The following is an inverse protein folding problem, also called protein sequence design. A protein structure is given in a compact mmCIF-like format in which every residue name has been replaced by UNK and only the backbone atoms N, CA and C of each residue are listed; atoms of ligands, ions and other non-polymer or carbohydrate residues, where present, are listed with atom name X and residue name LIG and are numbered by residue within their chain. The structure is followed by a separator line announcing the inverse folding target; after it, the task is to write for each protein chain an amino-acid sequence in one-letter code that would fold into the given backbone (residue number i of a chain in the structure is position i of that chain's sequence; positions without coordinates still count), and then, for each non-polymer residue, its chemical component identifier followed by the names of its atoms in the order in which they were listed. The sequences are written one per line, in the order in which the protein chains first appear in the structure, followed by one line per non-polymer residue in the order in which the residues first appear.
data_IF_209249578480
#
_entry.id   IF_209249578480
#
_cell.length_a   1.000
_cell.length_b   1.000
_cell.length_c   1.000
_cell.angle_alpha   90.00
_cell.angle_beta   90.00
_cell.angle_gamma   90.00
#
_symmetry.space_group_name_H-M   'P 1'
#
loop_
_entity.id
_entity.type
_entity.pdbx_description
1 polymer ?
#
# COMPACT_ATOMS: atom_id res chain seq x y z
N UNK A 1 -7.13 2.28 -1.52
CA UNK A 1 -7.96 1.97 -2.32
C UNK A 1 -9.43 2.49 -2.28
N UNK A 2 -10.71 1.32 -1.68
CA UNK A 2 -11.60 1.11 -1.30
C UNK A 2 -12.50 2.45 -0.31
N UNK A 3 -13.66 2.87 -0.78
CA UNK A 3 -14.29 3.91 -0.56
C UNK A 3 -14.97 3.99 0.63
N UNK A 4 -14.96 4.71 2.05
CA UNK A 4 -15.61 4.48 3.01
C UNK A 4 -17.05 4.39 3.15
N UNK A 5 -17.74 4.80 2.02
CA UNK A 5 -19.22 4.77 1.56
C UNK A 5 -19.47 3.37 1.06
N UNK A 6 -18.68 2.78 0.08
CA UNK A 6 -18.79 0.88 0.15
C UNK A 6 -18.85 0.02 1.31
N UNK A 7 -18.14 0.79 2.44
CA UNK A 7 -18.03 0.07 3.44
C UNK A 7 -19.13 0.01 4.46
N UNK A 8 -19.75 1.20 4.55
CA UNK A 8 -20.80 1.69 5.21
C UNK A 8 -21.90 1.37 5.20
N UNK A 9 -22.20 1.29 3.54
CA UNK A 9 -23.40 0.96 3.06
C UNK A 9 -23.25 -0.99 3.14
N UNK A 10 -21.76 -1.68 2.68
CA UNK A 10 -21.93 -2.92 3.82
C UNK A 10 -22.51 -3.10 5.01
N UNK A 11 -22.00 -2.45 5.78
CA UNK A 11 -22.42 -2.27 7.37
C UNK A 11 -24.53 -1.89 7.11
N UNK A 12 -24.89 -1.22 6.76
CA UNK A 12 -26.25 -0.89 6.33
C UNK A 12 -27.10 -2.20 6.12
N UNK A 13 -26.48 -2.84 5.36
CA UNK A 13 -27.09 -3.85 4.08
C UNK A 13 -26.74 -5.22 4.73
N UNK A 14 -25.39 -5.69 5.65
CA UNK A 14 -25.86 -6.90 6.61
C UNK A 14 -26.47 -6.87 7.80
N UNK A 15 -26.69 -5.09 8.08
CA UNK A 15 -27.63 -5.05 9.57
C UNK A 15 -29.13 -5.24 9.25
N UNK A 16 -29.19 -4.78 7.71
CA UNK A 16 -30.85 -5.10 7.55
C UNK A 16 -31.09 -6.47 6.59
N UNK A 17 -30.30 -7.34 6.24
CA UNK A 17 -30.15 -8.90 6.13
C UNK A 17 -30.29 -9.52 7.54
N UNK A 18 -29.34 -9.25 8.23
CA UNK A 18 -29.40 -10.41 9.40
C UNK A 18 -30.90 -9.61 10.44
N UNK A 19 -31.11 -8.34 10.13
CA UNK A 19 -32.36 -8.11 11.41
C UNK A 19 -31.42 -7.95 12.73
N UNK A 20 -30.26 -7.39 12.33
CA UNK A 20 -29.22 -7.00 13.59
C UNK A 20 -28.39 -5.65 13.87
N UNK A 21 -29.12 -4.90 14.61
CA UNK A 21 -28.48 -3.72 15.14
C UNK A 21 -26.86 -3.30 15.22
N UNK A 22 -26.27 -4.96 15.20
CA UNK A 22 -25.09 -4.53 15.57
C UNK A 22 -23.83 -4.06 14.52
N UNK A 23 -22.46 -3.89 14.52
CA UNK A 23 -21.65 -3.41 13.69
C UNK A 23 -21.61 -4.67 12.30
N UNK A 24 -21.66 -4.17 11.24
CA UNK A 24 -21.79 -5.55 10.30
C UNK A 24 -22.98 -6.45 10.67
N UNK A 25 -24.02 -5.99 11.20
CA UNK A 25 -24.90 -7.16 11.31
C UNK A 25 -24.57 -8.57 12.46
N UNK A 26 -23.92 -8.00 13.21
CA UNK A 26 -22.80 -9.15 13.83
C UNK A 26 -21.79 -10.17 13.40
N UNK A 27 -21.37 -10.07 12.18
CA UNK A 27 -20.78 -10.30 11.41
C UNK A 27 -18.94 -9.72 11.69
N UNK A 28 -18.06 -10.96 11.79
CA UNK A 28 -16.75 -10.96 11.98
C UNK A 28 -16.27 -10.26 10.73
N UNK A 29 -15.97 -9.37 10.71
CA UNK A 29 -15.24 -8.59 8.92
C UNK A 29 -13.61 -8.83 9.34
N UNK A 30 -12.56 -9.17 8.33
CA UNK A 30 -11.48 -9.18 8.63
C UNK A 30 -10.97 -8.30 7.37
N UNK A 31 -10.70 -6.72 7.45
CA UNK A 31 -10.08 -5.75 6.57
C UNK A 31 -8.53 -6.29 6.83
N UNK A 32 -8.24 -6.09 5.10
CA UNK A 32 -6.49 -6.15 4.62
C UNK A 32 -6.31 -5.12 3.73
N UNK A 33 -4.89 -4.80 3.86
CA UNK A 33 -4.40 -3.52 2.94
C UNK A 33 -3.33 -2.95 3.82
N UNK A 34 -2.56 -1.88 3.33
CA UNK A 34 -2.10 -0.88 4.00
C UNK A 34 -1.92 0.45 3.15
N UNK A 35 -2.41 1.39 4.07
CA UNK A 35 -2.87 2.54 3.84
C UNK A 35 -1.74 3.64 3.56
N UNK A 36 -0.48 3.17 3.15
CA UNK A 36 0.47 3.81 2.99
C UNK A 36 1.20 3.58 1.57
N UNK A 37 0.20 2.18 0.96
CA UNK A 37 0.35 2.24 -0.48
C UNK A 37 -0.28 3.44 -1.68
N UNK A 38 -1.73 3.53 -1.41
CA UNK A 38 -2.64 4.56 -2.10
C UNK A 38 -4.04 4.53 -1.21
N UNK A 39 -4.77 5.86 -1.80
CA UNK A 39 -5.67 6.05 -0.68
C UNK A 39 -6.62 6.14 -2.23
N UNK A 40 -8.03 6.33 -1.81
CA UNK A 40 -8.99 6.20 -2.51
C UNK A 40 -8.70 6.81 -3.77
N UNK A 41 -9.01 6.98 -4.90
CA UNK A 41 -8.84 7.52 -6.19
C UNK A 41 -11.23 8.28 -6.23
N UNK A 42 -10.68 9.65 -6.27
CA UNK A 42 -11.74 10.56 -6.26
C UNK A 42 -11.52 11.46 -7.42
N UNK A 43 -12.36 11.23 -8.83
CA UNK A 43 -11.97 11.84 -9.50
C UNK A 43 -12.26 13.45 -9.45
N UNK A 44 -11.30 14.32 -9.94
CA UNK A 44 -11.47 15.69 -9.69
C UNK A 44 -11.93 16.01 -7.97
N UNK A 45 -11.57 15.36 -7.19
CA UNK A 45 -11.32 15.47 -6.03
C UNK A 45 -10.13 16.37 -5.74
N UNK A 46 -10.86 16.48 -4.47
CA UNK A 46 -9.31 17.70 -3.72
C UNK A 46 -8.58 16.67 -2.85
N UNK A 47 -7.14 16.81 -2.16
CA UNK A 47 -6.65 15.91 -1.44
C UNK A 47 -7.47 15.84 0.14
N UNK A 48 -8.23 16.56 0.43
CA UNK A 48 -9.36 16.56 1.30
C UNK A 48 -10.43 15.56 1.02
N UNK A 49 -10.96 15.48 -0.42
CA UNK A 49 -11.77 14.28 -0.40
C UNK A 49 -11.17 13.23 -0.55
N UNK A 50 -10.05 12.82 -0.79
CA UNK A 50 -9.30 11.80 -0.98
C UNK A 50 -9.59 10.99 0.75
N UNK A 51 -8.45 12.33 1.82
CA UNK A 51 -8.64 11.54 2.70
C UNK A 51 -9.98 11.15 3.35
N UNK A 52 -10.87 11.85 3.21
CA UNK A 52 -12.16 11.64 3.46
C UNK A 52 -13.49 10.55 3.33
N UNK A 53 -12.46 10.29 2.01
CA UNK A 53 -13.01 8.69 1.12
C UNK A 53 -12.09 7.53 1.75
N UNK A 54 -11.13 7.61 3.10
CA UNK A 54 -10.57 6.73 3.31
C UNK A 54 -11.00 5.99 4.69
N UNK A 55 -11.57 4.88 4.73
CA UNK A 55 -11.89 3.72 5.85
C UNK A 55 -12.08 4.72 6.96
N UNK A 56 -10.16 5.24 7.58
CA UNK A 56 -9.91 5.95 8.79
C UNK A 56 -10.85 6.86 8.98
N UNK A 57 -11.69 7.85 7.93
CA UNK A 57 -12.60 8.60 7.93
C UNK A 57 -13.80 8.57 8.31
N UNK A 58 -14.15 7.01 8.35
CA UNK A 58 -15.83 6.55 8.67
C UNK A 58 -16.24 6.08 9.84
N UNK A 59 -17.44 6.62 10.07
CA UNK A 59 -17.91 6.00 11.10
C UNK A 59 -17.70 4.93 11.80
N UNK A 60 -17.09 3.92 11.20
CA UNK A 60 -17.13 2.46 11.79
C UNK A 60 -15.39 2.34 12.35
N UNK A 61 -14.68 3.44 11.77
CA UNK A 61 -12.92 3.35 12.23
C UNK A 61 -13.25 2.85 13.75
N UNK A 62 -13.98 3.23 14.56
CA UNK A 62 -13.91 3.33 16.02
C UNK A 62 -14.08 2.23 16.62
N UNK A 63 -14.87 0.53 15.87
CA UNK A 63 -15.09 -0.40 16.18
C UNK A 63 -13.91 -1.69 15.56
N UNK A 64 -12.77 -1.09 14.68
CA UNK A 64 -11.94 -1.96 14.03
C UNK A 64 -10.96 -1.95 14.82
N UNK A 65 -10.25 -2.95 15.12
CA UNK A 65 -9.02 -3.32 15.83
C UNK A 65 -8.06 -3.49 14.94
N UNK A 66 -6.88 -2.76 15.08
CA UNK A 66 -5.48 -2.79 14.01
C UNK A 66 -4.32 -3.41 14.41
N UNK A 67 -4.90 -4.76 13.57
CA UNK A 67 -3.44 -5.55 13.64
C UNK A 67 -2.35 -5.70 12.57
N UNK A 68 -1.27 -5.91 12.85
CA UNK A 68 -0.08 -5.26 12.11
C UNK A 68 0.87 -6.69 11.59
N UNK A 69 0.91 -6.79 10.35
CA UNK A 69 2.05 -7.97 10.29
C UNK A 69 3.47 -7.13 10.09
N UNK A 70 4.54 -7.89 10.75
CA UNK A 70 5.99 -6.62 11.05
C UNK A 70 6.93 -7.67 10.21
N UNK A 71 6.79 -8.53 9.14
CA UNK A 71 7.74 -9.52 8.72
C UNK A 71 7.30 -9.37 7.14
N UNK A 72 8.09 -8.70 6.59
CA UNK A 72 8.56 -8.73 4.86
C UNK A 72 8.36 -10.28 4.32
N UNK A 73 7.76 -10.46 4.45
CA UNK A 73 8.09 -12.42 3.64
C UNK A 73 8.38 -11.92 2.39
N UNK A 74 8.16 -11.06 1.27
CA UNK A 74 8.15 -11.03 -0.01
C UNK A 74 9.98 -11.17 -0.13
N UNK A 75 10.44 -10.01 0.82
CA UNK A 75 11.64 -9.49 0.66
C UNK A 75 12.82 -10.62 1.28
N UNK A 76 12.58 -11.46 2.21
CA UNK A 76 12.82 -12.62 2.64
C UNK A 76 12.88 -13.64 1.75
N UNK A 77 12.32 -14.29 0.75
CA UNK A 77 11.74 -14.98 -0.03
C UNK A 77 13.39 -15.37 -0.55
N UNK A 78 14.19 -14.48 -0.79
CA UNK A 78 14.73 -14.02 -2.36
C UNK A 78 16.39 -15.05 -1.52
N UNK A 79 16.53 -14.88 -0.18
CA UNK A 79 17.54 -15.34 0.53
C UNK A 79 18.88 -14.34 0.62
N UNK A 80 18.43 -13.52 0.12
CA UNK A 80 19.05 -12.22 0.24
C UNK A 80 19.44 -11.65 1.44
N UNK A 81 20.81 -11.04 2.01
CA UNK A 81 21.13 -10.97 3.24
C UNK A 81 20.68 -9.61 3.33
N UNK A 82 20.51 -8.92 2.66
CA UNK A 82 20.13 -7.19 2.70
C UNK A 82 18.94 -7.42 3.08
N UNK A 83 17.94 -8.47 3.03
CA UNK A 83 16.04 -8.07 2.73
C UNK A 83 15.96 -7.62 3.74
N UNK A 84 16.21 -7.80 4.92
CA UNK A 84 15.59 -6.93 6.14
C UNK A 84 16.47 -5.54 6.06
N UNK A 85 17.38 -5.12 5.84
CA UNK A 85 18.41 -3.47 5.54
C UNK A 85 16.95 -2.61 4.62
N UNK A 86 16.49 -3.35 2.82
CA UNK A 86 15.70 -3.21 2.32
C UNK A 86 14.15 -3.20 2.67
N UNK A 87 14.04 -4.11 3.69
CA UNK A 87 12.55 -4.05 4.42
C UNK A 87 12.49 -2.65 5.37
N UNK A 88 13.35 -2.77 6.21
CA UNK A 88 13.30 -0.96 6.66
C UNK A 88 13.18 -0.20 6.18
N UNK A 89 14.05 0.12 5.05
CA UNK A 89 14.30 1.06 4.00
C UNK A 89 12.48 1.57 3.11
N UNK A 90 11.93 0.37 3.32
CA UNK A 90 10.61 0.31 2.37
C UNK A 90 9.90 0.95 3.25
N UNK A 91 9.57 1.07 4.72
CA UNK A 91 8.98 0.98 5.88
C UNK A 91 9.17 2.66 5.72
N UNK A 92 10.76 3.06 5.96
CA UNK A 92 11.24 4.61 6.17
C UNK A 92 10.57 5.44 5.19
N UNK A 93 10.02 4.97 3.90
CA UNK A 93 9.91 5.67 2.45
C UNK A 93 7.96 5.66 2.90
N UNK A 94 7.86 5.01 2.95
CA UNK A 94 6.09 4.48 3.51
C UNK A 94 5.96 5.46 4.77
N UNK A 95 6.28 5.47 6.07
CA UNK A 95 6.46 6.35 7.17
C UNK A 95 6.49 8.04 7.09
N UNK A 96 7.14 8.43 5.86
CA UNK A 96 7.63 9.39 5.60
C UNK A 96 8.70 10.26 6.40
N UNK A 97 9.49 9.14 7.00
CA UNK A 97 10.71 9.59 7.40
C UNK A 97 11.91 9.26 6.45
N UNK A 98 12.38 8.96 5.53
CA UNK A 98 13.39 8.88 4.46
C UNK A 98 13.59 10.23 3.84
N UNK A 99 14.76 10.47 3.73
CA UNK A 99 15.18 11.59 3.20
C UNK A 99 14.41 12.06 2.07
N UNK A 100 14.17 13.29 1.97
CA UNK A 100 13.09 13.96 0.75
C UNK A 100 13.54 15.57 0.47
N UNK A 101 13.72 16.02 -1.07
CA UNK A 101 13.74 16.94 -1.78
C UNK A 101 12.58 17.24 -2.62
N UNK A 102 12.06 18.68 -2.00
CA UNK A 102 10.58 19.28 -2.62
C UNK A 102 9.74 18.39 -2.74
N UNK A 103 9.48 17.66 -1.46
CA UNK A 103 8.70 16.45 -1.21
C UNK A 103 8.76 15.60 -1.98
N UNK A 104 9.84 14.91 -2.55
CA UNK A 104 10.07 13.75 -3.23
C UNK A 104 11.27 13.04 -2.79
N UNK A 105 10.89 11.47 -2.88
CA UNK A 105 11.86 10.92 -2.24
C UNK A 105 13.17 10.97 -3.20
N UNK A 106 14.38 10.95 -2.43
CA UNK A 106 15.76 10.65 -3.50
C UNK A 106 16.37 9.43 -3.31
N UNK A 107 16.16 9.41 -4.77
CA UNK A 107 16.72 8.04 -5.37
C UNK A 107 18.23 7.94 -5.12
N UNK A 108 18.97 6.82 -4.06
CA UNK A 108 20.59 6.94 -3.95
C UNK A 108 20.63 5.48 -4.03
N UNK A 109 21.78 5.05 -3.83
CA UNK A 109 22.28 3.79 -4.05
C UNK A 109 21.81 2.71 -3.41
N UNK A 110 21.39 3.09 -2.10
CA UNK A 110 20.62 2.16 -1.42
C UNK A 110 19.26 1.85 -2.13
N UNK A 111 18.75 2.57 -3.09
CA UNK A 111 16.72 2.46 -3.38
C UNK A 111 17.28 2.02 -4.95
N UNK A 112 18.55 2.26 -5.26
CA UNK A 112 18.25 1.65 -6.92
C UNK A 112 19.55 2.07 -7.34
N UNK A 113 19.92 0.87 -8.54
CA UNK A 113 21.16 1.31 -9.44
C UNK A 113 21.11 2.57 -10.52
N UNK A 114 21.82 3.17 -10.14
CA UNK A 114 21.62 4.45 -11.32
C UNK A 114 22.79 3.66 -12.43
N UNK A 115 21.94 4.02 -13.59
CA UNK A 115 23.07 3.20 -14.38
C UNK A 115 22.77 4.60 -16.13
N UNK A 116 23.72 4.73 -16.30
CA UNK A 116 24.57 5.89 -17.19
C UNK A 116 23.58 5.95 -18.30
N UNK A 117 22.69 4.58 -18.82
CA UNK A 117 22.14 4.33 -20.26
C UNK A 117 21.15 3.13 -20.63
N UNK A 118 20.19 3.77 -21.17
CA UNK A 118 19.36 2.36 -21.83
C UNK A 118 19.79 1.38 -22.13
N UNK A 119 20.39 0.54 -22.24
CA UNK A 119 21.66 -0.49 -22.71
C UNK A 119 21.97 -1.01 -21.24
N UNK A 120 22.45 0.29 -20.45
CA UNK A 120 22.91 -0.70 -19.47
C UNK A 120 22.07 -1.00 -18.33
N UNK A 121 20.56 -0.04 -18.62
CA UNK A 121 19.19 0.01 -17.79
C UNK A 121 18.83 -1.83 -18.13
N UNK A 122 19.33 -2.00 -20.04
CA UNK A 122 18.15 -3.24 -20.21
C UNK A 122 19.43 -4.86 -20.13
N UNK A 123 20.29 -4.35 -20.26
CA UNK A 123 21.39 -5.15 -19.46
C UNK A 123 21.55 -5.50 -18.19
N UNK A 124 20.77 -4.64 -17.09
CA UNK A 124 21.16 -5.05 -16.26
C UNK A 124 19.48 -5.54 -15.52
N UNK A 125 18.46 -5.29 -16.23
CA UNK A 125 17.42 -5.91 -16.08
C UNK A 125 16.84 -7.34 -16.65
N UNK A 126 17.65 -7.33 -17.78
CA UNK A 126 17.20 -8.27 -18.65
C UNK A 126 18.06 -9.49 -18.87
N UNK A 127 19.08 -9.18 -18.64
CA UNK A 127 20.57 -9.56 -18.89
C UNK A 127 21.03 -9.05 -20.38
N UNK A 128 21.63 -9.57 -21.01
CA UNK A 128 21.91 -9.97 -22.54
C UNK A 128 20.91 -10.16 -23.37
N UNK A 129 20.03 -9.80 -23.67
CA UNK A 129 18.33 -9.61 -24.42
C UNK A 129 19.17 -9.63 -25.88
N UNK A 130 20.28 -10.04 -26.02
CA UNK A 130 20.66 -10.20 -27.62
C UNK A 130 19.35 -11.71 -28.50
N UNK A 131 19.22 -12.25 -27.59
CA UNK A 131 18.43 -13.69 -28.34
C UNK A 131 16.90 -13.47 -27.84
N UNK A 132 15.63 -12.29 -28.21
CA UNK A 132 14.82 -12.27 -28.74
C UNK A 132 14.57 -13.31 -30.17
N UNK A 133 13.91 -14.61 -30.05
CA UNK A 133 13.32 -15.29 -31.74
C UNK A 133 12.41 -14.34 -32.12
N UNK A 134 12.68 -14.05 -33.17
CA UNK A 134 11.85 -13.39 -34.12
C UNK A 134 10.95 -14.33 -34.51
#
# INVERSE_FOLDING_TARGET
MANRKAIEALDRTLRDIKQNGQTMGGITILFWGDFRQTLPVIPRGTRADEVRACLKSSRLWKYIIPLHLTVNMRAQIGGNENAQEFSDLLLEIGNDVYPQEHGNVVLNENLCCKVSSMRDLISSVYGNATQIPT
#
